data_IF_958516088896
#
_entry.id   IF_958516088896
#
_cell.length_a   1.000
_cell.length_b   1.000
_cell.length_c   1.000
_cell.angle_alpha   90.00
_cell.angle_beta   90.00
_cell.angle_gamma   90.00
#
_symmetry.space_group_name_H-M   'P 1'
#
loop_
_entity.id
_entity.type
_entity.pdbx_description
1 polymer ?
#
# COMPACT_ATOMS: atom_id res chain seq x y z
N UNK A 1 57.10 -34.19 -14.04
CA UNK A 1 56.79 -34.17 -15.60
C UNK A 1 57.29 -32.74 -16.00
N UNK A 2 58.17 -32.38 -16.95
CA UNK A 2 58.41 -31.48 -17.76
C UNK A 2 57.16 -31.28 -18.50
N UNK A 3 56.41 -30.27 -18.86
CA UNK A 3 55.95 -29.84 -19.50
C UNK A 3 56.38 -29.34 -20.34
N UNK A 4 55.79 -29.68 -22.28
CA UNK A 4 56.98 -29.32 -23.26
C UNK A 4 56.04 -27.74 -23.54
N UNK A 5 56.61 -26.56 -24.35
CA UNK A 5 56.24 -25.20 -24.48
C UNK A 5 54.81 -25.19 -25.45
N UNK A 6 54.62 -25.94 -25.94
CA UNK A 6 52.82 -26.55 -26.18
C UNK A 6 51.85 -26.62 -25.58
N UNK A 7 52.31 -27.84 -24.58
CA UNK A 7 51.48 -27.82 -22.88
C UNK A 7 51.44 -27.10 -22.25
N UNK A 8 52.47 -26.12 -22.01
CA UNK A 8 52.17 -24.59 -21.48
C UNK A 8 51.66 -23.60 -22.23
N UNK A 9 51.99 -23.67 -23.48
CA UNK A 9 50.55 -22.66 -24.12
C UNK A 9 49.14 -22.92 -24.09
N UNK A 10 48.72 -24.68 -24.14
CA UNK A 10 47.41 -25.24 -24.34
C UNK A 10 46.96 -24.57 -22.87
N UNK A 11 47.99 -25.01 -21.67
CA UNK A 11 47.27 -24.88 -20.41
C UNK A 11 46.98 -23.29 -19.96
N UNK A 12 47.74 -22.25 -20.45
CA UNK A 12 47.69 -20.94 -20.04
C UNK A 12 46.54 -20.95 -21.02
N UNK A 13 46.28 -21.13 -22.24
CA UNK A 13 45.38 -20.60 -23.05
C UNK A 13 43.83 -20.91 -22.66
N UNK A 14 43.69 -22.12 -22.08
CA UNK A 14 42.88 -22.86 -21.01
C UNK A 14 42.01 -22.32 -19.81
N UNK A 15 43.23 -21.68 -19.79
CA UNK A 15 43.11 -21.07 -18.37
C UNK A 15 42.63 -19.64 -18.54
N UNK A 16 43.31 -19.10 -19.43
CA UNK A 16 42.41 -17.71 -19.74
C UNK A 16 41.31 -17.61 -20.35
N UNK A 17 40.64 -18.89 -21.70
CA UNK A 17 39.01 -18.93 -21.82
C UNK A 17 38.26 -19.42 -20.79
N UNK A 18 38.84 -20.16 -19.55
CA UNK A 18 38.24 -21.02 -18.20
C UNK A 18 37.87 -19.17 -17.39
N UNK A 19 38.59 -18.66 -17.57
CA UNK A 19 39.02 -16.87 -16.80
C UNK A 19 37.63 -15.91 -17.64
N UNK A 20 37.79 -15.80 -18.41
CA UNK A 20 36.55 -15.21 -19.72
C UNK A 20 35.26 -15.68 -19.41
N UNK A 21 35.00 -16.95 -19.42
CA UNK A 21 34.00 -17.70 -19.20
C UNK A 21 33.76 -17.67 -17.96
N UNK A 22 33.89 -17.59 -16.70
CA UNK A 22 34.42 -17.44 -15.30
C UNK A 22 33.49 -15.68 -14.99
N UNK A 23 34.64 -15.13 -15.76
CA UNK A 23 33.75 -13.56 -15.83
C UNK A 23 32.69 -13.15 -16.49
N UNK A 24 32.64 -14.06 -17.99
CA UNK A 24 30.83 -13.62 -18.23
C UNK A 24 29.91 -14.43 -17.58
N UNK A 25 29.98 -15.81 -16.83
CA UNK A 25 29.02 -16.10 -15.87
C UNK A 25 29.40 -15.04 -14.65
N UNK A 26 29.92 -14.52 -14.12
CA UNK A 26 29.89 -13.17 -12.85
C UNK A 26 28.92 -12.15 -13.54
N UNK A 27 29.09 -12.10 -14.82
CA UNK A 27 28.05 -11.08 -15.27
C UNK A 27 27.03 -11.09 -15.38
N UNK A 28 27.05 -12.39 -15.62
CA UNK A 28 25.44 -12.88 -15.89
C UNK A 28 25.05 -13.26 -14.42
N UNK A 29 25.80 -13.39 -13.79
CA UNK A 29 25.35 -13.62 -12.10
C UNK A 29 25.33 -12.39 -11.49
N UNK A 30 25.80 -11.05 -12.28
CA UNK A 30 25.75 -9.98 -11.33
C UNK A 30 24.23 -8.99 -11.76
N UNK A 31 23.79 -9.75 -13.13
CA UNK A 31 22.16 -9.50 -13.79
C UNK A 31 21.26 -10.47 -13.31
N UNK A 32 21.69 -11.32 -12.71
CA UNK A 32 20.87 -12.27 -11.35
C UNK A 32 20.73 -11.49 -10.26
N UNK A 33 21.65 -10.79 -9.41
CA UNK A 33 21.68 -10.16 -8.79
C UNK A 33 21.43 -9.05 -8.65
N UNK A 34 20.19 -8.67 -9.24
CA UNK A 34 19.41 -7.25 -8.81
C UNK A 34 18.24 -8.01 -7.70
N UNK A 35 18.30 -9.29 -7.00
CA UNK A 35 17.40 -9.72 -6.15
C UNK A 35 17.70 -9.19 -4.84
N UNK A 36 19.12 -9.07 -4.22
CA UNK A 36 19.53 -9.07 -3.57
C UNK A 36 20.33 -8.06 -2.74
N UNK A 37 20.59 -6.82 -3.66
CA UNK A 37 20.91 -5.76 -3.46
C UNK A 37 20.51 -4.12 -3.48
N UNK A 38 19.39 -4.37 -4.26
CA UNK A 38 18.80 -3.00 -4.12
C UNK A 38 17.78 -2.95 -3.28
N UNK A 39 18.21 -1.86 -2.54
CA UNK A 39 17.46 -1.53 -1.30
C UNK A 39 16.41 -0.96 -1.17
N UNK A 40 15.67 -1.89 -1.89
CA UNK A 40 14.27 -1.86 -1.85
C UNK A 40 14.18 -3.10 -0.89
N UNK A 41 14.80 -3.30 0.31
CA UNK A 41 14.24 -4.19 0.80
C UNK A 41 12.24 -3.91 1.11
N UNK A 42 11.79 -4.90 0.79
CA UNK A 42 10.70 -5.08 1.10
C UNK A 42 10.27 -5.34 2.62
N UNK A 43 10.27 -4.86 3.07
CA UNK A 43 10.10 -4.72 4.88
C UNK A 43 8.29 -4.43 5.00
N UNK A 44 7.82 -5.60 5.02
CA UNK A 44 6.93 -5.72 5.17
C UNK A 44 6.61 -5.00 6.76
N UNK A 45 5.83 -3.82 6.54
CA UNK A 45 5.77 -2.71 7.61
C UNK A 45 5.07 -3.90 9.15
N UNK A 46 6.09 -3.51 10.26
CA UNK A 46 5.38 -4.10 11.29
C UNK A 46 4.30 -4.81 11.23
N UNK A 47 3.80 -5.96 11.29
CA UNK A 47 2.23 -6.64 11.82
C UNK A 47 2.63 -6.28 13.31
N UNK A 48 1.66 -5.81 13.79
CA UNK A 48 1.55 -6.51 15.52
C UNK A 48 0.83 -6.96 15.34
N UNK A 49 1.42 -8.41 16.15
CA UNK A 49 1.21 -9.32 16.62
C UNK A 49 0.29 -8.82 17.95
N UNK A 50 -1.25 -8.44 17.65
CA UNK A 50 -2.36 -8.17 19.10
C UNK A 50 -2.51 -9.88 19.62
N UNK A 51 -2.35 -11.10 19.39
CA UNK A 51 -2.75 -12.22 20.00
C UNK A 51 -1.52 -12.65 21.39
N UNK A 52 -0.48 -11.69 21.41
CA UNK A 52 0.68 -12.55 22.43
C UNK A 52 0.07 -11.28 23.93
N UNK A 53 -0.48 -12.18 24.52
CA UNK A 53 -1.05 -11.68 25.93
C UNK A 53 0.04 -11.72 27.26
N UNK A 54 1.34 -11.42 26.96
CA UNK A 54 2.51 -11.25 27.75
C UNK A 54 3.18 -10.09 27.73
N UNK A 55 2.34 -8.53 26.91
CA UNK A 55 3.15 -7.44 27.34
C UNK A 55 2.54 -6.55 28.63
N UNK A 56 3.18 -7.01 29.65
CA UNK A 56 2.66 -6.23 30.82
C UNK A 56 2.80 -4.58 30.83
N UNK A 57 1.76 -4.26 31.74
CA UNK A 57 1.48 -2.60 31.99
C UNK A 57 1.03 -1.63 31.57
N UNK A 58 1.10 -1.54 30.09
CA UNK A 58 1.11 0.10 29.95
C UNK A 58 -0.04 -0.12 29.18
N UNK A 59 -1.05 -0.78 28.54
CA UNK A 59 -2.56 -0.57 27.61
C UNK A 59 -3.09 0.58 28.25
N UNK A 60 -3.63 0.39 29.29
CA UNK A 60 -4.17 1.85 29.54
C UNK A 60 -3.57 3.14 29.33
N UNK A 61 -2.20 3.54 29.51
CA UNK A 61 -1.76 4.80 28.90
C UNK A 61 -1.60 5.13 28.03
N UNK A 62 -1.25 3.97 27.15
CA UNK A 62 -1.31 3.84 25.58
C UNK A 62 -2.81 4.25 24.72
N UNK A 63 -3.90 3.51 25.58
CA UNK A 63 -5.44 3.78 25.37
C UNK A 63 -5.28 4.99 25.66
N UNK A 64 -5.30 5.88 26.66
CA UNK A 64 -5.96 6.95 26.99
C UNK A 64 -5.09 7.89 25.87
N UNK A 65 -4.10 7.64 25.56
CA UNK A 65 -2.94 8.76 24.72
C UNK A 65 -4.12 9.13 23.59
N UNK A 66 -4.14 7.76 22.82
CA UNK A 66 -5.67 7.14 21.68
C UNK A 66 -6.49 7.73 21.87
N UNK A 67 -6.99 7.87 22.78
CA UNK A 67 -8.85 8.12 22.63
C UNK A 67 -8.62 10.03 22.52
N UNK A 68 -7.34 10.39 22.72
CA UNK A 68 -6.87 11.85 22.99
C UNK A 68 -6.46 12.67 21.86
N UNK A 69 -6.37 11.54 20.80
CA UNK A 69 -5.09 12.16 19.78
C UNK A 69 -5.87 11.80 18.06
N UNK A 70 -5.58 13.01 16.93
CA UNK A 70 -6.57 12.33 15.80
C UNK A 70 -5.98 11.24 15.03
N UNK A 71 -6.44 10.24 15.52
CA UNK A 71 -6.54 8.94 15.35
C UNK A 71 -7.64 8.39 13.77
N UNK A 72 -7.41 7.75 13.07
CA UNK A 72 -8.10 7.35 11.61
C UNK A 72 -8.61 5.64 11.93
N UNK A 73 -9.78 5.73 11.50
CA UNK A 73 -10.79 6.35 10.70
C UNK A 73 -11.22 6.72 11.18
N UNK A 74 -12.29 8.04 10.72
CA UNK A 74 -13.39 8.79 10.90
C UNK A 74 -14.60 8.33 10.26
N UNK A 75 -15.84 8.82 10.58
CA UNK A 75 -16.82 9.87 9.47
C UNK A 75 -16.63 10.92 9.23
N UNK A 76 -16.67 11.48 8.17
CA UNK A 76 -16.94 12.44 7.73
C UNK A 76 -18.29 13.16 7.22
N UNK A 77 -18.25 14.24 8.11
CA UNK A 77 -19.99 15.09 7.79
C UNK A 77 -19.76 16.04 6.88
N UNK A 78 -20.31 15.81 5.63
CA UNK A 78 -20.03 16.50 3.98
C UNK A 78 -20.05 18.14 4.53
N UNK A 79 -21.72 18.29 5.17
CA UNK A 79 -21.84 19.59 5.76
C UNK A 79 -21.05 20.38 6.32
N UNK A 80 -19.96 19.44 7.58
CA UNK A 80 -19.36 20.11 8.40
C UNK A 80 -17.78 20.23 7.83
N UNK A 81 -17.89 20.36 6.63
CA UNK A 81 -16.23 20.37 6.24
C UNK A 81 -16.00 22.21 5.82
N UNK A 82 -14.62 22.24 5.56
CA UNK A 82 -13.94 23.78 5.79
C UNK A 82 -14.08 23.53 4.03
N UNK A 83 -14.34 24.10 2.86
CA UNK A 83 -14.45 24.42 1.97
C UNK A 83 -12.93 24.97 1.53
N UNK A 84 -12.14 24.59 0.81
CA UNK A 84 -10.83 25.33 -0.16
C UNK A 84 -11.10 25.33 -1.65
N UNK A 85 -11.64 26.78 -1.39
CA UNK A 85 -11.81 27.72 -2.78
C UNK A 85 -10.34 27.80 -3.72
N UNK A 86 -10.09 27.39 -4.73
CA UNK A 86 -9.03 28.17 -5.52
C UNK A 86 -7.42 27.56 -5.31
N UNK A 87 -7.69 26.38 -4.03
CA UNK A 87 -6.48 25.73 -3.91
C UNK A 87 -5.47 25.10 -5.19
N UNK A 88 -4.21 24.88 -5.34
CA UNK A 88 -3.78 23.82 -6.07
C UNK A 88 -4.61 22.57 -6.51
N UNK A 89 -4.58 22.15 -8.03
CA UNK A 89 -5.30 20.40 -8.08
C UNK A 89 -3.87 19.64 -7.69
N UNK A 90 -4.58 18.59 -6.92
CA UNK A 90 -3.83 16.92 -6.73
C UNK A 90 -2.67 16.61 -8.11
N UNK A 91 -1.62 16.65 -8.23
CA UNK A 91 -1.39 16.23 -9.31
C UNK A 91 -0.96 14.94 -9.68
N UNK A 92 -0.89 13.74 -10.33
CA UNK A 92 -0.84 12.57 -10.33
C UNK A 92 0.26 12.64 -11.43
N UNK A 93 1.90 12.26 -11.05
CA UNK A 93 2.78 11.49 -12.24
C UNK A 93 3.08 9.95 -12.25
N UNK A 94 3.18 9.91 -13.31
CA UNK A 94 4.05 8.41 -13.73
C UNK A 94 3.09 7.48 -13.57
N UNK A 95 1.24 7.60 -13.52
CA UNK A 95 0.52 6.38 -12.88
C UNK A 95 0.20 5.40 -13.92
N UNK A 96 0.24 5.81 -15.61
CA UNK A 96 0.03 5.54 -16.51
C UNK A 96 1.33 4.59 -17.21
N UNK A 97 2.55 4.33 -15.69
CA UNK A 97 3.22 3.58 -16.46
C UNK A 97 3.12 2.08 -15.91
N UNK A 98 3.66 0.86 -16.38
CA UNK A 98 3.10 -0.53 -16.03
C UNK A 98 4.65 -0.88 -15.52
N UNK A 99 4.25 -1.59 -13.94
CA UNK A 99 5.27 -1.77 -13.24
C UNK A 99 5.66 -3.27 -13.91
N UNK A 100 7.06 -3.41 -13.72
CA UNK A 100 7.67 -4.46 -14.22
C UNK A 100 7.22 -5.67 -13.10
N UNK A 101 6.91 -5.95 -12.12
CA UNK A 101 6.43 -6.51 -11.19
C UNK A 101 5.27 -6.71 -10.19
N UNK A 102 3.89 -7.16 -10.46
CA UNK A 102 3.00 -6.99 -9.64
C UNK A 102 2.67 -8.37 -8.56
N UNK A 103 2.83 -7.81 -6.97
CA UNK A 103 2.68 -9.10 -5.99
C UNK A 103 1.51 -8.86 -5.68
N UNK A 104 0.91 -9.62 -5.29
CA UNK A 104 -0.53 -9.84 -4.39
C UNK A 104 -0.32 -10.57 -3.02
N UNK A 105 -0.54 -10.16 -2.04
CA UNK A 105 0.11 -11.18 -0.91
C UNK A 105 -1.16 -10.92 0.52
N UNK A 106 -1.69 -12.15 0.96
CA UNK A 106 -2.37 -12.41 1.99
C UNK A 106 -1.69 -11.68 3.26
N UNK A 107 -1.55 -10.69 3.95
CA UNK A 107 -0.43 -10.86 5.00
C UNK A 107 -1.37 -11.31 6.79
N UNK A 108 -2.31 -11.61 6.26
CA UNK A 108 -3.13 -12.72 7.37
C UNK A 108 -4.22 -11.06 8.02
N UNK A 109 -4.06 -9.77 7.88
CA UNK A 109 -5.03 -8.77 8.20
C UNK A 109 -5.69 -8.35 7.04
N UNK A 110 -5.37 -8.41 5.96
CA UNK A 110 -5.53 -7.49 4.12
C UNK A 110 -4.96 -8.47 2.96
N UNK A 111 -6.00 -7.92 2.20
CA UNK A 111 -5.17 -8.29 0.43
C UNK A 111 -4.18 -7.06 -0.01
N UNK A 112 -2.70 -6.79 -0.10
CA UNK A 112 -2.36 -5.51 0.05
C UNK A 112 -1.32 -6.51 -1.90
N UNK A 113 -1.33 -5.24 -2.26
CA UNK A 113 -0.43 -5.37 -3.64
C UNK A 113 0.65 -4.19 -3.45
N UNK A 114 1.98 -4.82 -4.06
CA UNK A 114 3.37 -4.51 -4.71
C UNK A 114 3.31 -4.54 -5.77
N UNK A 115 4.32 -3.56 -6.06
CA UNK A 115 4.79 -3.24 -7.16
C UNK A 115 6.48 -2.65 -6.87
N UNK A 116 7.07 -3.66 -8.37
CA UNK A 116 8.43 -2.98 -8.67
C UNK A 116 8.35 -1.85 -10.42
N UNK A 117 8.84 -0.86 -10.17
CA UNK A 117 9.24 0.26 -11.19
C UNK A 117 10.09 -0.11 -11.90
N UNK A 118 10.09 -0.05 -13.38
CA UNK A 118 10.91 0.28 -14.49
C UNK A 118 11.63 1.10 -14.47
N UNK A 119 13.29 1.07 -14.50
CA UNK A 119 14.33 2.44 -14.08
C UNK A 119 13.88 3.38 -13.51
N UNK A 120 13.77 2.81 -11.85
CA UNK A 120 13.21 3.79 -11.02
C UNK A 120 12.36 5.05 -10.65
N UNK A 121 11.53 4.87 -12.29
CA UNK A 121 10.52 5.81 -12.21
C UNK A 121 9.41 5.22 -11.44
N UNK A 122 9.04 6.03 -10.48
CA UNK A 122 8.18 5.52 -9.26
C UNK A 122 6.85 6.21 -9.30
N UNK A 123 5.43 6.00 -9.79
CA UNK A 123 4.25 7.11 -9.60
C UNK A 123 4.05 7.91 -8.48
N UNK A 124 3.95 8.89 -8.67
CA UNK A 124 4.13 9.72 -7.19
C UNK A 124 2.52 11.16 -7.19
N UNK A 125 2.36 11.26 -5.99
CA UNK A 125 1.44 11.87 -5.90
C UNK A 125 2.11 13.59 -5.39
N UNK A 126 1.53 14.82 -5.91
CA UNK A 126 2.30 16.41 -5.54
C UNK A 126 1.13 17.28 -5.65
N UNK A 127 0.94 18.26 -4.74
CA UNK A 127 0.62 19.53 -4.63
C UNK A 127 -1.31 19.11 -4.08
N UNK A 128 -2.01 20.02 -4.36
CA UNK A 128 -2.75 20.05 -3.51
C UNK A 128 -3.12 20.28 -2.60
N UNK A 129 -3.20 19.22 -1.32
CA UNK A 129 -3.39 19.52 0.66
C UNK A 129 -1.82 19.25 0.32
N UNK A 130 -0.83 18.69 -0.17
CA UNK A 130 0.55 17.96 0.10
C UNK A 130 1.59 19.00 -0.13
N UNK A 131 2.32 19.06 0.90
CA UNK A 131 3.70 19.70 1.30
C UNK A 131 4.54 19.49 0.25
N UNK A 132 4.71 17.86 -0.02
CA UNK A 132 6.18 17.43 -0.81
C UNK A 132 5.47 16.25 -1.82
N UNK A 133 6.61 15.90 -2.42
CA UNK A 133 5.77 14.81 -3.26
C UNK A 133 5.88 13.38 -2.52
N UNK A 134 5.36 12.40 -2.92
CA UNK A 134 4.90 11.25 -2.38
C UNK A 134 4.48 10.14 -3.35
N UNK A 135 5.93 9.15 -2.97
CA UNK A 135 5.95 8.06 -4.11
C UNK A 135 4.67 7.01 -3.89
N UNK A 136 4.33 6.47 -4.40
CA UNK A 136 3.06 5.40 -4.30
C UNK A 136 4.00 3.86 -3.95
N UNK A 137 3.39 3.57 -2.95
CA UNK A 137 4.21 2.34 -2.41
C UNK A 137 3.92 0.99 -2.15
N UNK A 138 2.05 1.07 -2.07
CA UNK A 138 1.23 -0.01 -2.05
C UNK A 138 -0.37 0.15 -2.16
N UNK A 139 -1.12 -0.91 -2.48
CA UNK A 139 -2.26 -0.50 -2.17
C UNK A 139 -3.29 -1.56 -1.46
N UNK A 140 -3.96 -1.64 -0.84
CA UNK A 140 -4.34 -2.08 0.57
C UNK A 140 -5.70 -1.96 0.48
N UNK A 141 -6.63 -3.23 0.48
CA UNK A 141 -8.01 -3.30 0.34
C UNK A 141 -8.52 -4.08 1.97
N UNK A 142 -9.60 -3.40 2.29
CA UNK A 142 -10.60 -3.11 3.47
C UNK A 142 -12.10 -3.86 3.15
N UNK A 143 -12.02 -4.76 3.53
CA UNK A 143 -13.80 -5.25 3.47
C UNK A 143 -14.41 -5.64 4.58
N UNK A 144 -15.84 -6.06 4.18
CA UNK A 144 -16.62 -5.87 5.48
C UNK A 144 -17.41 -7.71 5.35
N UNK A 145 -17.87 -8.17 5.77
CA UNK A 145 -18.62 -9.42 5.92
C UNK A 145 -20.12 -9.11 5.15
N UNK A 146 -20.87 -8.07 4.94
CA UNK A 146 -21.69 -7.96 4.34
C UNK A 146 -21.80 -6.33 3.21
N UNK A 147 -22.76 -6.24 2.70
CA UNK A 147 -22.73 -5.32 1.71
C UNK A 147 -22.63 -3.71 2.66
N UNK A 148 -23.28 -3.92 3.84
CA UNK A 148 -23.48 -2.76 4.56
C UNK A 148 -22.32 -2.14 5.20
N UNK A 149 -21.51 -2.87 5.20
CA UNK A 149 -20.25 -2.32 6.16
C UNK A 149 -18.67 -3.15 5.43
N UNK A 150 -17.96 -2.31 5.69
CA UNK A 150 -16.46 -2.72 5.28
C UNK A 150 -15.34 -1.60 4.90
N UNK A 151 -15.46 -0.73 4.68
CA UNK A 151 -14.84 0.59 4.86
C UNK A 151 -14.60 0.81 6.08
N UNK A 152 -13.08 1.31 6.34
CA UNK A 152 -11.83 1.91 7.41
C UNK A 152 -13.48 3.29 7.73
N UNK A 153 -13.17 4.00 6.84
CA UNK A 153 -13.71 5.59 6.86
C UNK A 153 -15.30 5.26 6.58
N UNK A 154 -16.31 6.41 6.81
CA UNK A 154 -17.55 6.46 6.64
C UNK A 154 -17.73 7.93 6.19
N UNK A 155 -18.58 8.09 5.36
CA UNK A 155 -19.19 9.36 4.99
C UNK A 155 -20.51 9.62 5.06
N UNK A 156 -20.84 10.59 5.55
CA UNK A 156 -22.32 11.54 6.03
C UNK A 156 -22.93 10.18 7.18
N UNK A 157 -22.01 9.30 7.44
CA UNK A 157 -22.64 8.05 8.41
C UNK A 157 -23.05 7.03 7.53
N UNK A 158 -22.27 7.00 6.31
CA UNK A 158 -22.87 5.93 5.20
C UNK A 158 -21.47 4.96 5.45
N UNK A 159 -21.51 3.88 5.66
CA UNK A 159 -20.47 2.65 5.45
C UNK A 159 -19.99 2.15 4.05
N UNK A 160 -19.60 1.53 3.51
CA UNK A 160 -19.37 1.08 2.24
C UNK A 160 -18.36 -0.69 2.43
N UNK A 161 -19.06 -1.67 1.89
CA UNK A 161 -18.86 -2.96 1.37
C UNK A 161 -17.21 -2.99 1.85
N UNK A 162 -16.43 -1.87 0.61
CA UNK A 162 -15.27 -2.27 0.48
C UNK A 162 -14.27 -0.57 0.68
N UNK A 163 -13.64 -0.33 1.37
CA UNK A 163 -12.56 0.38 1.19
C UNK A 163 -10.93 -0.08 0.11
N UNK A 164 -10.51 1.00 -0.72
CA UNK A 164 -9.22 0.49 -1.49
C UNK A 164 -8.13 1.65 -0.98
N UNK A 165 -7.02 1.79 -0.72
CA UNK A 165 -6.34 2.50 -0.30
C UNK A 165 -5.25 2.48 -0.50
N UNK A 166 -4.39 3.56 -1.42
CA UNK A 166 -3.40 3.87 -2.14
C UNK A 166 -2.31 4.30 -1.16
N UNK A 167 -1.23 4.02 -0.87
CA UNK A 167 -0.37 4.22 0.23
C UNK A 167 0.88 5.32 -0.15
N UNK A 168 1.55 6.27 -0.11
CA UNK A 168 2.23 6.88 -0.57
C UNK A 168 3.35 7.33 0.66
N UNK A 169 4.53 7.17 0.02
CA UNK A 169 5.61 7.36 1.31
C UNK A 169 6.35 8.94 0.28
N UNK A 170 6.46 9.79 1.73
CA UNK A 170 7.65 11.33 1.55
C UNK A 170 8.36 10.54 1.01
N UNK A 171 8.95 11.91 -0.66
CA UNK A 171 10.15 11.65 -1.84
C UNK A 171 11.05 11.95 -0.46
N UNK A 172 12.28 11.36 -0.90
CA UNK A 172 13.71 11.05 0.10
C UNK A 172 13.68 11.00 1.70
N UNK A 173 12.62 9.89 1.78
CA UNK A 173 12.91 9.17 3.18
C UNK A 173 14.10 8.53 2.77
N UNK A 174 15.40 8.41 3.84
CA UNK A 174 16.66 7.54 3.54
C UNK A 174 16.12 6.02 4.15
N UNK A 175 15.00 5.61 4.32
CA UNK A 175 14.31 4.22 4.08
C UNK A 175 12.85 3.95 4.98
N UNK A 176 12.52 3.40 4.55
CA UNK A 176 11.20 3.03 5.03
C UNK A 176 11.09 2.91 6.53
N UNK A 177 11.91 2.48 7.36
CA UNK A 177 12.48 2.32 8.76
C UNK A 177 12.02 3.25 9.51
N UNK A 178 12.31 4.35 8.98
CA UNK A 178 12.37 5.78 9.40
C UNK A 178 10.96 6.18 9.09
N UNK A 179 9.79 5.91 8.80
CA UNK A 179 8.60 5.98 8.82
C UNK A 179 8.04 5.75 10.19
N UNK A 180 8.04 4.46 10.74
CA UNK A 180 7.64 3.54 11.53
C UNK A 180 8.20 4.58 13.28
N UNK A 181 9.74 4.94 13.22
CA UNK A 181 10.40 5.87 14.70
C UNK A 181 10.31 7.53 14.11
N UNK A 182 9.74 7.73 13.04
CA UNK A 182 9.61 9.31 13.23
C UNK A 182 7.91 9.88 13.86
N UNK A 183 7.72 10.73 14.30
CA UNK A 183 6.80 11.67 15.35
C UNK A 183 6.53 12.61 13.86
N UNK A 184 7.12 12.55 13.10
CA UNK A 184 6.97 13.86 12.40
C UNK A 184 5.45 13.71 11.58
N UNK A 185 4.59 14.40 11.79
CA UNK A 185 3.41 14.98 10.96
C UNK A 185 3.80 15.03 9.14
N UNK A 186 3.03 14.18 8.45
CA UNK A 186 3.27 14.34 6.91
C UNK A 186 4.31 13.16 6.33
N UNK A 187 4.42 12.46 6.43
CA UNK A 187 5.60 11.18 6.10
C UNK A 187 4.44 10.15 5.11
N UNK A 188 3.63 10.29 5.33
CA UNK A 188 2.92 9.02 4.53
C UNK A 188 1.55 10.40 3.91
N UNK A 189 1.22 10.04 2.50
CA UNK A 189 -0.13 10.67 1.95
C UNK A 189 -0.82 9.08 1.72
N UNK A 190 -2.43 8.95 2.20
CA UNK A 190 -3.03 7.77 1.84
C UNK A 190 -4.51 8.23 0.85
N UNK A 191 -4.40 8.02 -0.38
CA UNK A 191 -5.84 8.00 -1.23
C UNK A 191 -6.53 6.77 -1.17
N UNK A 192 -7.57 7.41 -0.27
CA UNK A 192 -8.69 5.99 -0.16
C UNK A 192 -10.02 6.72 -1.51
N UNK A 193 -10.33 5.24 -2.12
CA UNK A 193 -11.61 4.71 -2.44
C UNK A 193 -12.57 4.08 -1.86
N UNK A 194 -14.07 4.24 -1.62
CA UNK A 194 -14.98 3.33 -1.67
C UNK A 194 -15.53 2.91 -2.81
N UNK A 195 -16.39 1.37 -2.67
CA UNK A 195 -16.99 0.66 -3.57
C UNK A 195 -18.55 0.61 -2.83
N UNK A 196 -18.94 0.40 -3.48
CA UNK A 196 -20.56 0.41 -4.03
C UNK A 196 -21.40 -1.10 -4.58
N UNK A 197 -22.36 -1.56 -3.69
CA UNK A 197 -22.57 -2.73 -5.43
C UNK A 197 -22.85 -2.67 -6.16
N UNK A 198 -22.97 -2.92 -7.17
CA UNK A 198 -23.13 -2.40 -8.48
C UNK A 198 -23.57 -3.96 -9.33
N UNK A 199 -24.62 -3.73 -10.33
CA UNK A 199 -25.17 -5.34 -11.11
C UNK A 199 -24.20 -5.52 -11.68
N UNK A 200 -23.39 -4.23 -12.51
CA UNK A 200 -22.00 -5.27 -13.58
C UNK A 200 -21.15 -5.18 -12.96
N UNK A 201 -19.72 -6.30 -13.30
CA UNK A 201 -18.48 -6.40 -13.11
C UNK A 201 -17.93 -5.44 -12.63
N UNK A 202 -16.77 -4.99 -12.40
CA UNK A 202 -16.07 -3.72 -12.69
C UNK A 202 -14.78 -4.43 -12.97
N UNK A 203 -14.33 -4.68 -14.33
CA UNK A 203 -13.68 -4.96 -15.28
C UNK A 203 -12.24 -4.44 -14.84
N UNK A 204 -12.10 -3.35 -14.32
CA UNK A 204 -10.47 -2.91 -13.96
C UNK A 204 -10.64 -4.15 -12.28
N UNK A 205 -11.19 -4.64 -11.64
CA UNK A 205 -10.92 -5.33 -10.47
C UNK A 205 -10.66 -6.72 -11.06
N UNK A 206 -10.90 -7.10 -12.14
CA UNK A 206 -10.96 -8.21 -12.67
C UNK A 206 -9.54 -9.21 -12.35
N UNK A 207 -8.83 -8.30 -13.16
CA UNK A 207 -7.30 -8.41 -12.86
C UNK A 207 -6.89 -9.23 -11.57
N UNK A 208 -7.50 -8.09 -10.23
CA UNK A 208 -7.03 -8.68 -9.31
C UNK A 208 -8.34 -9.95 -8.54
N UNK A 209 -9.09 -9.79 -8.76
CA UNK A 209 -10.71 -11.11 -8.31
C UNK A 209 -10.41 -12.30 -8.77
N UNK A 210 -10.07 -12.34 -9.93
CA UNK A 210 -9.50 -13.42 -10.56
C UNK A 210 -8.35 -14.29 -9.92
N UNK A 211 -7.64 -13.54 -8.94
CA UNK A 211 -6.28 -14.37 -8.71
C UNK A 211 -6.45 -14.57 -7.26
N UNK A 212 -7.55 -13.85 -6.00
CA UNK A 212 -8.22 -14.14 -4.75
C UNK A 212 -7.69 -15.72 -4.49
N UNK A 213 -8.23 -16.25 -5.43
CA UNK A 213 -8.43 -17.76 -4.92
C UNK A 213 -6.80 -18.41 -4.50
N UNK A 214 -6.02 -18.21 -5.46
CA UNK A 214 -4.13 -18.29 -5.07
C UNK A 214 -4.00 -17.69 -4.04
N UNK A 215 -4.60 -16.89 -3.79
CA UNK A 215 -3.82 -15.97 -1.79
C UNK A 215 -4.63 -16.01 -0.87
N UNK A 216 -6.39 -17.44 -0.71
CA UNK A 216 -7.13 -17.33 0.63
C UNK A 216 -6.03 -17.62 1.48
N UNK A 217 -5.09 -18.46 2.25
CA UNK A 217 -4.02 -18.90 2.97
C UNK A 217 -3.59 -17.60 3.36
N UNK A 218 -3.81 -17.35 4.83
CA UNK A 218 -2.73 -16.60 5.70
C UNK A 218 -1.43 -16.56 5.11
N UNK A 219 -0.52 -14.99 4.84
CA UNK A 219 0.91 -15.26 4.63
C UNK A 219 1.37 -16.13 2.75
N UNK A 220 0.09 -16.26 2.57
CA UNK A 220 -0.11 -16.62 0.79
C UNK A 220 0.32 -15.27 0.36
N UNK A 221 1.39 -15.29 -0.98
CA UNK A 221 2.17 -14.50 -1.63
C UNK A 221 1.72 -14.95 -3.17
N UNK A 222 1.60 -14.34 -4.31
CA UNK A 222 1.32 -14.90 -5.61
C UNK A 222 2.64 -13.38 -6.70
N UNK A 223 2.80 -13.71 -7.54
CA UNK A 223 2.92 -12.92 -9.01
C UNK A 223 1.89 -12.90 -9.58
N UNK A 224 1.07 -11.46 -9.91
CA UNK A 224 0.16 -11.19 -10.93
C UNK A 224 0.81 -10.73 -12.40
N UNK A 225 0.43 -10.41 -13.35
CA UNK A 225 0.47 -10.31 -14.18
C UNK A 225 0.41 -8.75 -14.38
N UNK A 226 1.53 -8.08 -14.63
CA UNK A 226 1.42 -6.25 -14.23
C UNK A 226 0.61 -5.90 -15.52
N UNK A 227 -0.33 -4.61 -14.71
CA UNK A 227 -0.59 -3.84 -15.39
C UNK A 227 -0.85 -2.59 -15.04
N UNK A 228 -1.05 -1.55 -15.48
CA UNK A 228 -1.23 -0.19 -15.73
C UNK A 228 -1.91 0.46 -14.04
N UNK A 229 -1.61 0.72 -13.25
CA UNK A 229 -2.56 0.79 -11.95
C UNK A 229 -3.42 1.79 -12.24
N UNK A 230 -3.65 2.82 -12.70
CA UNK A 230 -4.35 4.00 -13.30
C UNK A 230 -6.13 3.16 -14.10
N UNK A 231 -5.52 2.32 -14.18
CA UNK A 231 -6.91 1.07 -14.47
C UNK A 231 -8.09 1.02 -13.20
N UNK A 232 -7.41 0.92 -12.15
CA UNK A 232 -8.15 0.32 -11.29
C UNK A 232 -9.22 1.93 -10.34
N UNK A 233 -8.60 2.87 -10.12
CA UNK A 233 -9.45 4.17 -9.88
C UNK A 233 -9.38 4.77 -11.21
N UNK A 234 -9.83 6.02 -10.65
CA UNK A 234 -10.24 7.14 -11.46
C UNK A 234 -9.00 8.40 -11.07
N UNK A 235 -8.30 8.57 -12.14
CA UNK A 235 -7.53 9.59 -11.48
C UNK A 235 -8.33 11.97 -11.04
N UNK A 236 -8.19 11.85 -10.11
CA UNK A 236 -8.95 13.07 -9.37
C UNK A 236 -7.73 14.27 -9.32
N UNK A 237 -8.33 15.59 -10.08
CA UNK A 237 -7.42 16.43 -9.39
C UNK A 237 -8.16 17.40 -7.92
N UNK A 238 -9.09 17.28 -8.17
CA UNK A 238 -10.29 18.30 -7.20
C UNK A 238 -11.57 17.52 -6.75
N UNK A 239 -12.48 18.15 -6.01
CA UNK A 239 -13.57 17.57 -5.20
C UNK A 239 -13.15 16.07 -4.00
N UNK A 240 -12.38 16.24 -3.59
CA UNK A 240 -11.53 15.16 -2.57
C UNK A 240 -12.01 16.13 -1.16
N UNK A 241 -11.93 14.88 -0.19
CA UNK A 241 -11.68 15.78 1.31
C UNK A 241 -10.06 15.09 1.91
N UNK A 242 -9.86 16.33 2.60
CA UNK A 242 -8.43 15.96 3.32
C UNK A 242 -8.71 16.37 4.72
N UNK A 243 -8.13 15.50 5.57
CA UNK A 243 -7.37 16.01 6.93
C UNK A 243 -6.42 15.30 7.32
N UNK A 244 -5.83 15.70 8.74
CA UNK A 244 -4.14 14.85 9.18
C UNK A 244 -4.87 14.23 10.19
N UNK A 245 -4.30 12.41 9.76
CA UNK A 245 -4.99 11.46 10.99
C UNK A 245 -3.50 10.51 11.22
N UNK A 246 -4.10 9.14 11.44
CA UNK A 246 -3.34 7.96 11.90
C UNK A 246 -2.92 7.24 10.89
N UNK A 247 -2.06 6.15 10.58
CA UNK A 247 -2.67 4.97 9.89
C UNK A 247 -3.71 3.83 10.38
N UNK A 248 -4.39 3.69 9.49
CA UNK A 248 -4.90 2.11 10.09
C UNK A 248 -4.37 1.03 9.92
N UNK A 249 -3.55 0.67 8.88
CA UNK A 249 -2.99 -0.44 8.56
C UNK A 249 -1.80 -0.45 9.35
N UNK A 250 -1.00 0.27 10.32
CA UNK A 250 0.59 0.74 10.64
C UNK A 250 0.46 1.81 12.31
N UNK A 251 1.25 0.90 12.86
CA UNK A 251 1.06 1.66 14.24
C UNK A 251 0.77 2.91 14.95
N UNK A 252 -0.32 3.04 14.40
CA UNK A 252 -1.42 4.23 15.33
C UNK A 252 -0.54 5.80 14.98
N UNK A 253 0.45 5.69 14.01
CA UNK A 253 1.26 6.96 14.05
C UNK A 253 0.67 8.04 13.37
N UNK A 254 0.80 9.08 13.93
CA UNK A 254 -0.17 10.41 13.47
C UNK A 254 0.58 11.19 12.56
N UNK A 255 1.04 10.58 11.13
CA UNK A 255 1.98 10.97 10.43
C UNK A 255 1.29 11.13 8.84
N UNK A 256 -0.36 10.74 8.90
CA UNK A 256 -0.99 10.60 7.61
C UNK A 256 -1.60 11.60 6.86
N UNK A 257 -1.62 12.34 5.87
CA UNK A 257 -2.22 13.13 5.17
C UNK A 257 -3.44 12.08 4.20
N UNK A 258 -4.39 12.40 5.10
CA UNK A 258 -5.82 11.23 4.64
C UNK A 258 -6.16 12.35 3.06
N UNK A 259 -6.55 11.78 2.07
CA UNK A 259 -7.18 12.20 0.58
C UNK A 259 -8.35 11.27 0.54
N UNK A 260 -9.59 11.14 0.58
CA UNK A 260 -10.70 10.86 0.49
C UNK A 260 -11.42 11.25 -1.14
N UNK A 261 -11.27 10.12 -1.76
CA UNK A 261 -12.43 10.73 -3.20
C UNK A 261 -13.79 10.22 -2.48
N UNK A 262 -15.03 10.94 -2.49
CA UNK A 262 -15.97 11.15 -2.68
C UNK A 262 -16.97 9.79 -3.43
N UNK A 263 -16.77 9.40 -4.30
CA UNK A 263 -17.05 9.05 -5.42
C UNK A 263 -16.76 7.64 -5.42
N UNK A 264 -17.83 6.66 -5.09
CA UNK A 264 -17.93 5.42 -4.79
C UNK A 264 -17.40 4.68 -5.84
N UNK A 265 -16.49 3.54 -5.98
CA UNK A 265 -16.65 2.93 -7.08
C UNK A 265 -17.40 1.34 -7.72
N UNK A 266 -17.47 1.17 -8.96
CA UNK A 266 -18.71 0.00 -8.79
C UNK A 266 -17.91 -1.25 -8.28
N UNK A 267 -18.58 -2.11 -7.76
CA UNK A 267 -18.20 -3.64 -7.61
C UNK A 267 -19.19 -4.44 -7.66
N UNK A 268 -19.43 -5.56 -8.21
CA UNK A 268 -20.28 -6.55 -8.29
C UNK A 268 -20.41 -7.55 -7.22
N UNK A 269 -21.47 -7.98 -6.52
CA UNK A 269 -21.64 -9.16 -5.46
C UNK A 269 -20.87 -10.23 -5.75
N UNK A 270 -20.53 -10.67 -6.61
CA UNK A 270 -19.75 -12.13 -6.80
C UNK A 270 -18.55 -11.65 -7.03
N UNK A 271 -17.87 -10.59 -7.30
CA UNK A 271 -16.62 -9.97 -6.82
C UNK A 271 -16.21 -9.63 -5.38
N UNK A 272 -17.35 -9.18 -4.93
CA UNK A 272 -16.97 -8.80 -3.00
C UNK A 272 -17.00 -10.63 -2.50
N UNK A 273 -17.59 -10.81 -3.25
CA UNK A 273 -17.68 -13.15 -2.24
C UNK A 273 -16.69 -13.42 -2.47
N UNK A 274 -15.54 -12.75 -3.53
CA UNK A 274 -14.12 -13.70 -3.56
C UNK A 274 -13.16 -12.77 -2.49
N UNK A 275 -13.63 -11.78 -2.33
CA UNK A 275 -13.14 -11.31 -1.35
C UNK A 275 -13.10 -11.69 0.12
N UNK A 276 -13.97 -11.56 0.26
CA UNK A 276 -15.54 -12.66 1.82
C UNK A 276 -14.61 -13.91 1.92
N UNK A 277 -14.03 -14.70 0.74
CA UNK A 277 -13.25 -15.89 0.99
C UNK A 277 -12.29 -16.04 1.60
N UNK A 278 -11.14 -14.95 1.53
CA UNK A 278 -10.00 -15.11 2.06
C UNK A 278 -10.12 -15.09 3.66
N UNK A 279 -8.68 -15.83 3.91
CA UNK A 279 -8.49 -16.59 5.27
C UNK A 279 -7.76 -15.32 6.02
N UNK A 280 -8.72 -15.01 7.20
CA UNK A 280 -7.82 -13.39 7.85
C UNK A 280 -7.54 -14.36 9.19
N UNK A 281 -6.29 -13.76 9.37
CA UNK A 281 -6.42 -14.19 11.72
C UNK A 281 -7.37 -13.26 11.79
N UNK A 282 -8.17 -14.02 12.68
CA UNK A 282 -9.51 -13.27 13.36
C UNK A 282 -9.34 -11.74 13.87
N UNK A 283 -9.71 -11.16 12.93
CA UNK A 283 -10.09 -9.66 12.67
C UNK A 283 -11.14 -9.05 13.72
N UNK A 284 -11.88 -10.28 14.59
CA UNK A 284 -13.39 -10.07 15.07
C UNK A 284 -12.62 -9.28 16.94
N UNK A 285 -11.58 -10.08 17.15
CA UNK A 285 -10.79 -8.92 18.11
C UNK A 285 -10.06 -7.82 17.50
N UNK A 286 -9.43 -7.83 16.61
CA UNK A 286 -8.82 -6.19 16.37
C UNK A 286 -9.60 -5.34 16.05
N UNK A 287 -10.76 -5.59 15.31
CA UNK A 287 -11.78 -4.42 14.69
C UNK A 287 -13.00 -3.55 15.96
N UNK A 288 -12.58 -4.55 17.02
CA UNK A 288 -13.23 -4.12 18.23
C UNK A 288 -12.59 -2.95 18.95
N UNK A 289 -11.20 -2.71 18.33
CA UNK A 289 -10.19 -2.01 19.03
C UNK A 289 -10.07 -0.53 18.11
N UNK A 290 -10.67 -0.64 16.95
CA UNK A 290 -10.49 0.01 16.04
C UNK A 290 -11.78 0.79 15.42
N UNK A 291 -12.62 1.64 16.51
CA UNK A 291 -14.14 2.25 16.23
C UNK A 291 -13.66 3.05 15.64
N UNK A 292 -14.62 3.91 14.64
CA UNK A 292 -14.59 4.63 14.06
C UNK A 292 -14.22 6.14 15.03
N UNK A 293 -13.15 6.91 14.94
CA UNK A 293 -12.74 7.53 15.78
C UNK A 293 -13.94 9.45 16.04
N UNK A 294 -14.06 9.58 17.34
CA UNK A 294 -14.53 11.04 17.31
C UNK A 294 -13.80 11.71 16.80
N UNK A 295 -13.63 12.46 15.85
CA UNK A 295 -12.92 13.18 15.27
C UNK A 295 -13.43 14.91 15.08
N UNK A 296 -12.90 15.87 15.42
CA UNK A 296 -13.37 17.47 14.92
C UNK A 296 -13.61 17.63 13.40
N UNK A 297 -14.62 17.66 12.77
CA UNK A 297 -14.85 18.09 11.72
C UNK A 297 -14.76 19.15 10.93
N UNK A 298 -14.11 20.31 11.70
CA UNK A 298 -13.83 21.39 11.43
C UNK A 298 -12.14 21.53 11.06
N UNK A 299 -11.73 20.20 11.12
CA UNK A 299 -10.33 19.97 10.55
C UNK A 299 -10.15 18.80 9.21
N UNK A 300 -11.33 18.92 8.80
CA UNK A 300 -11.83 17.93 7.72
C UNK A 300 -11.79 19.10 6.25
N UNK A 301 -11.16 18.99 5.22
CA UNK A 301 -11.20 20.15 4.31
C UNK A 301 -11.43 19.54 3.00
N UNK A 302 -12.83 20.22 2.28
CA UNK A 302 -13.28 19.94 1.18
C UNK A 302 -12.20 20.94 0.37
N UNK A 303 -11.61 19.93 -0.78
CA UNK A 303 -10.75 20.79 -1.84
C UNK A 303 -12.18 20.94 -3.71
N UNK A 304 -12.32 21.94 -3.63
CA UNK A 304 -13.73 21.89 -4.92
C UNK A 304 -12.76 22.15 -6.50
#
# INVERSE_FOLDING_TARGET
MDLTLSEVLIVSGSLILIGLLVSEILDWLQMLIPLTSNNQVFIPLPVFDYANDNQPHDWKAEFIRRVRSNQSPINIITNDSVVIEGGDPLDWIDYSTQPEVMTMINDGNTITLHFVWPNGIIPHIEKGPLRYSYNFHSIIFYWGISDDVGSEHGLDNVKYPMEMQLVHVKANLESPRTIITTENSDEIAIISYFFKISKDNNDALDNITSKLSNVEDVQSKIFIEPFNIDTLFPIFKRKFYTFNGSSTALSFSENVTWIINPEPLNIARTQMEKFRKINLLKREEIKKYQPIQTFNQETVYFHE
#
